data_IF_153901439762
#
_entry.id   IF_153901439762
#
_cell.length_a   1.000
_cell.length_b   1.000
_cell.length_c   1.000
_cell.angle_alpha   90.00
_cell.angle_beta   90.00
_cell.angle_gamma   90.00
#
_symmetry.space_group_name_H-M   'P 1'
#
loop_
_entity.id
_entity.type
_entity.pdbx_description
1 polymer ?
#
# COMPACT_ATOMS: atom_id res chain seq x y z
N UNK A 1 -0.60 19.54 24.14
CA UNK A 1 -1.80 18.23 23.23
C UNK A 1 -2.37 18.84 22.29
N UNK A 2 -3.24 20.04 22.27
CA UNK A 2 -3.87 20.90 21.52
C UNK A 2 -3.02 21.14 20.16
N UNK A 3 -2.02 21.83 20.65
CA UNK A 3 -1.06 22.22 19.73
C UNK A 3 -0.54 21.33 18.76
N UNK A 4 -0.06 19.79 19.16
CA UNK A 4 -0.34 18.88 18.81
C UNK A 4 -0.80 18.25 17.66
N UNK A 5 -1.93 18.63 18.32
CA UNK A 5 -3.61 17.69 17.31
C UNK A 5 -3.66 18.42 16.32
N UNK A 6 -3.46 19.67 16.32
CA UNK A 6 -3.53 21.33 15.01
C UNK A 6 -2.79 20.29 14.52
N UNK A 7 -1.28 20.19 14.46
CA UNK A 7 -0.26 19.94 13.36
C UNK A 7 -0.81 19.09 12.49
N UNK A 8 -1.20 17.64 13.08
CA UNK A 8 -2.02 16.74 12.15
C UNK A 8 -3.25 16.69 11.66
N UNK A 9 -3.72 17.80 12.10
CA UNK A 9 -5.07 18.26 11.58
C UNK A 9 -5.58 18.14 10.09
N UNK A 10 -4.13 18.96 9.22
CA UNK A 10 -4.28 19.07 7.87
C UNK A 10 -3.78 17.67 7.37
N UNK A 11 -3.25 16.82 7.95
CA UNK A 11 -2.50 15.45 7.00
C UNK A 11 -3.72 14.66 7.39
N UNK A 12 -4.53 14.36 8.41
CA UNK A 12 -5.80 14.13 8.27
C UNK A 12 -7.23 14.27 7.50
N UNK A 13 -7.18 15.96 6.74
CA UNK A 13 -7.96 16.34 6.34
C UNK A 13 -7.86 15.83 4.76
N UNK A 14 -6.55 15.85 4.51
CA UNK A 14 -5.67 15.90 3.01
C UNK A 14 -6.32 14.38 2.77
N UNK A 15 -5.89 13.46 4.04
CA UNK A 15 -6.54 11.92 3.84
C UNK A 15 -8.06 11.56 3.22
N UNK A 16 -8.85 12.62 4.28
CA UNK A 16 -10.27 12.57 3.75
C UNK A 16 -10.59 13.17 2.44
N UNK A 17 -10.47 14.25 2.16
CA UNK A 17 -10.06 14.62 0.98
C UNK A 17 -10.07 13.47 -0.43
N UNK A 18 -8.36 13.44 -0.11
CA UNK A 18 -8.06 12.33 -1.49
C UNK A 18 -8.99 10.91 -0.92
N UNK A 19 -9.50 10.53 -0.16
CA UNK A 19 -10.59 9.04 0.02
C UNK A 19 -11.39 9.59 -0.84
N UNK A 20 -12.20 10.48 -0.64
CA UNK A 20 -13.73 11.11 -0.57
C UNK A 20 -13.08 11.24 -2.54
N UNK A 21 -12.23 11.80 -3.30
CA UNK A 21 -12.10 11.87 -4.48
C UNK A 21 -11.87 10.49 -4.93
N UNK A 22 -10.81 10.04 -4.23
CA UNK A 22 -10.51 8.33 -5.08
C UNK A 22 -12.07 7.44 -5.21
N UNK A 23 -12.74 7.76 -4.24
CA UNK A 23 -13.98 6.84 -3.99
C UNK A 23 -15.52 7.08 -5.00
N UNK A 24 -15.30 8.64 -5.44
CA UNK A 24 -16.25 9.07 -6.12
C UNK A 24 -15.80 8.92 -7.80
N UNK A 25 -14.52 9.08 -8.06
CA UNK A 25 -13.77 8.39 -8.81
C UNK A 25 -14.06 7.07 -9.52
N UNK A 26 -13.82 6.15 -8.61
CA UNK A 26 -13.84 4.87 -8.59
C UNK A 26 -15.87 4.74 -8.90
N UNK A 27 -16.42 5.00 -8.05
CA UNK A 27 -18.27 5.37 -8.23
C UNK A 27 -18.75 5.65 -9.05
N UNK A 28 -18.24 6.29 -9.95
CA UNK A 28 -19.15 7.75 -11.00
C UNK A 28 -19.15 6.71 -12.09
N UNK A 29 -18.56 6.11 -13.05
CA UNK A 29 -18.49 5.01 -14.06
C UNK A 29 -19.75 4.17 -13.42
N UNK A 30 -19.81 3.75 -12.45
CA UNK A 30 -21.18 3.22 -11.75
C UNK A 30 -22.40 3.56 -12.29
N UNK A 31 -22.75 4.93 -12.63
CA UNK A 31 -23.70 5.93 -12.63
C UNK A 31 -23.38 6.31 -13.80
N UNK A 32 -22.77 6.63 -14.32
CA UNK A 32 -22.55 7.60 -15.60
C UNK A 32 -22.18 6.00 -17.00
N UNK A 33 -21.36 5.32 -16.47
CA UNK A 33 -20.80 4.44 -18.15
C UNK A 33 -22.07 3.36 -18.23
N UNK A 34 -22.20 3.38 -19.57
CA UNK A 34 -22.85 2.36 -20.58
C UNK A 34 -22.29 1.04 -19.71
N UNK A 35 -23.27 0.10 -19.14
CA UNK A 35 -22.92 -0.94 -18.61
C UNK A 35 -23.52 -1.66 -19.19
N UNK A 36 -22.97 -2.72 -20.55
CA UNK A 36 -23.36 -4.00 -20.94
C UNK A 36 -22.60 -5.03 -21.31
N UNK A 37 -22.76 -5.86 -19.86
CA UNK A 37 -21.99 -7.25 -19.58
C UNK A 37 -22.38 -8.37 -19.96
N UNK A 38 -21.42 -8.98 -21.12
CA UNK A 38 -21.80 -10.52 -21.71
C UNK A 38 -20.74 -11.33 -21.14
N UNK A 39 -21.18 -12.29 -20.79
CA UNK A 39 -20.08 -13.50 -20.43
C UNK A 39 -18.96 -13.80 -21.07
N UNK A 40 -18.50 -13.42 -22.32
CA UNK A 40 -17.34 -13.27 -22.72
C UNK A 40 -16.37 -11.94 -21.73
N UNK A 41 -17.31 -10.79 -21.99
CA UNK A 41 -16.45 -9.60 -21.74
C UNK A 41 -16.52 -9.87 -19.83
N UNK A 42 -16.98 -10.39 -19.38
CA UNK A 42 -16.69 -10.45 -17.89
C UNK A 42 -15.94 -11.94 -17.31
N UNK A 43 -15.28 -12.85 -18.65
CA UNK A 43 -14.57 -13.55 -18.21
C UNK A 43 -12.83 -13.26 -18.24
N UNK A 44 -12.10 -13.90 -17.49
CA UNK A 44 -10.80 -14.26 -17.33
C UNK A 44 -10.15 -13.92 -18.31
N UNK A 45 -9.06 -13.12 -18.55
CA UNK A 45 -8.59 -12.94 -19.39
C UNK A 45 -7.43 -13.89 -20.12
N UNK A 46 -7.54 -15.02 -21.09
CA UNK A 46 -6.52 -15.84 -21.52
C UNK A 46 -6.49 -15.87 -23.16
N UNK A 47 -6.07 -14.98 -23.53
CA UNK A 47 -6.01 -14.62 -25.38
C UNK A 47 -6.93 -14.86 -26.12
N UNK A 48 -8.01 -15.09 -25.45
CA UNK A 48 -9.41 -15.72 -26.20
C UNK A 48 -10.13 -17.65 -25.84
N UNK A 49 -9.03 -17.71 -25.35
CA UNK A 49 -8.99 -19.37 -24.23
C UNK A 49 -10.11 -18.81 -23.08
N UNK A 50 -10.59 -20.40 -22.69
CA UNK A 50 -11.02 -20.41 -21.44
C UNK A 50 -10.07 -20.84 -20.57
N UNK A 51 -9.77 -19.58 -19.56
CA UNK A 51 -9.11 -19.47 -17.96
C UNK A 51 -8.30 -21.02 -18.11
N UNK A 52 -7.41 -21.63 -18.64
CA UNK A 52 -7.16 -22.88 -18.55
C UNK A 52 -5.93 -23.17 -16.36
N UNK A 53 -6.05 -23.80 -16.09
CA UNK A 53 -5.83 -24.26 -14.64
C UNK A 53 -6.16 -23.60 -13.38
N UNK A 54 -6.22 -23.70 -11.98
CA UNK A 54 -6.76 -23.85 -10.86
C UNK A 54 -5.44 -22.40 -10.86
N UNK A 55 -6.26 -21.44 -10.16
CA UNK A 55 -5.18 -19.79 -9.56
C UNK A 55 -4.62 -20.17 -8.26
N UNK A 56 -4.91 -21.62 -8.05
CA UNK A 56 -4.44 -22.16 -6.72
C UNK A 56 -2.96 -22.36 -6.23
N UNK A 57 -2.13 -22.54 -7.41
CA UNK A 57 -0.55 -22.90 -7.54
C UNK A 57 0.05 -21.87 -6.42
N UNK A 58 0.83 -22.80 -5.65
CA UNK A 58 2.24 -22.55 -4.88
C UNK A 58 2.35 -21.37 -5.44
N UNK A 59 2.81 -20.49 -4.64
CA UNK A 59 3.43 -19.28 -5.36
C UNK A 59 4.91 -19.66 -4.51
N UNK A 60 5.74 -18.49 -5.37
CA UNK A 60 7.35 -19.27 -4.60
C UNK A 60 7.69 -18.25 -3.46
N UNK A 61 8.64 -19.47 -2.99
CA UNK A 61 8.92 -18.93 -2.22
C UNK A 61 9.66 -17.47 -1.63
N UNK A 62 10.23 -17.20 -3.08
CA UNK A 62 10.79 -16.00 -2.77
C UNK A 62 10.26 -14.68 -2.53
N UNK A 63 8.78 -14.82 -2.90
CA UNK A 63 8.04 -13.45 -2.37
C UNK A 63 8.19 -13.70 -0.87
N UNK A 64 8.22 -14.80 0.00
CA UNK A 64 8.00 -15.17 1.05
C UNK A 64 9.43 -14.79 1.70
N UNK A 65 10.75 -14.90 1.01
CA UNK A 65 12.05 -14.60 1.76
C UNK A 65 12.28 -12.94 1.51
N UNK A 66 11.46 -12.46 0.36
CA UNK A 66 11.95 -11.16 0.30
C UNK A 66 10.93 -10.10 1.49
N UNK A 67 9.82 -10.26 1.86
CA UNK A 67 9.13 -10.09 2.83
C UNK A 67 9.80 -10.37 4.02
N UNK A 68 10.05 -11.28 4.17
CA UNK A 68 10.76 -11.57 5.75
C UNK A 68 11.82 -10.08 5.73
N UNK A 69 12.68 -10.33 4.56
CA UNK A 69 13.95 -9.66 4.56
C UNK A 69 13.48 -8.24 5.13
N UNK A 70 12.81 -7.65 4.28
CA UNK A 70 11.89 -6.55 4.13
C UNK A 70 11.52 -5.88 6.13
N UNK A 71 11.02 -6.66 6.70
CA UNK A 71 10.36 -6.84 7.95
C UNK A 71 12.07 -6.38 8.87
N UNK A 72 12.57 -7.78 8.58
CA UNK A 72 13.61 -7.56 9.29
C UNK A 72 14.48 -6.09 9.05
N UNK A 73 14.56 -5.89 8.07
CA UNK A 73 15.81 -3.98 7.94
C UNK A 73 14.51 -3.08 8.20
N UNK A 74 13.54 -3.53 8.38
CA UNK A 74 12.31 -1.86 8.77
C UNK A 74 12.52 -1.70 9.87
N UNK A 75 12.93 -3.00 10.44
CA UNK A 75 13.21 -3.31 11.95
C UNK A 75 14.03 -2.89 11.95
N UNK A 76 14.88 -3.04 11.45
CA UNK A 76 16.77 -2.68 11.82
C UNK A 76 16.58 -1.21 11.87
N UNK A 77 15.99 -0.54 10.87
CA UNK A 77 16.19 0.92 10.35
C UNK A 77 15.23 1.80 11.64
N UNK A 78 13.98 1.14 11.81
CA UNK A 78 13.70 1.69 13.21
C UNK A 78 14.48 2.23 14.49
N UNK A 79 15.34 0.75 14.65
CA UNK A 79 16.58 1.48 15.65
C UNK A 79 17.22 2.77 15.33
N UNK A 80 17.50 2.11 14.04
CA UNK A 80 19.05 3.34 13.52
C UNK A 80 18.23 4.66 13.57
N UNK A 81 16.89 4.59 13.32
CA UNK A 81 16.49 6.25 13.34
C UNK A 81 16.58 7.26 14.49
N UNK A 82 16.49 6.44 15.89
CA UNK A 82 16.92 7.63 16.77
C UNK A 82 18.09 7.86 16.92
N UNK A 83 19.27 6.73 16.73
CA UNK A 83 20.62 6.83 16.85
C UNK A 83 21.00 8.12 15.84
N UNK A 84 20.70 8.04 14.61
CA UNK A 84 20.55 8.95 13.38
C UNK A 84 20.48 10.26 13.69
N UNK A 85 19.35 10.49 14.46
CA UNK A 85 18.61 12.03 15.24
C UNK A 85 19.44 12.67 16.07
N UNK A 86 19.99 11.47 16.95
CA UNK A 86 20.88 11.72 18.46
C UNK A 86 22.14 11.95 18.16
N UNK A 87 22.57 11.66 16.82
CA UNK A 87 24.05 10.67 16.65
C UNK A 87 25.14 12.00 16.99
N UNK A 88 25.11 13.43 17.00
CA UNK A 88 25.70 14.61 17.65
C UNK A 88 25.54 14.36 19.23
N UNK A 89 25.00 14.20 19.75
CA UNK A 89 24.68 14.40 21.06
C UNK A 89 25.31 12.85 22.01
N UNK A 90 25.28 11.99 21.46
CA UNK A 90 25.75 10.66 21.76
C UNK A 90 27.27 10.51 21.61
N UNK A 91 28.06 11.43 21.22
CA UNK A 91 29.63 10.88 20.55
C UNK A 91 30.03 10.38 20.12
N UNK A 92 31.49 9.76 20.75
CA UNK A 92 32.25 9.02 20.41
C UNK A 92 31.72 7.10 20.43
N UNK A 93 31.09 7.60 21.98
CA UNK A 93 30.15 5.98 22.27
C UNK A 93 28.70 5.39 21.61
N UNK A 94 28.46 6.34 20.60
CA UNK A 94 27.33 6.02 19.49
C UNK A 94 27.82 5.99 18.55
N UNK A 95 29.50 6.13 18.40
CA UNK A 95 30.04 5.56 16.65
C UNK A 95 30.64 4.41 17.14
#
# INVERSE_FOLDING_TARGET
MNELLLDYLPVVIFMGVALVIGVMMMAMPFMVAVSNPDPEKVSAYECGFKAFDDARMKFDVRFYLVALLFIIFDLEVAFLFPWAVAFKEVGAFGF
#
